data_IF_228096510146
#
_entry.id   IF_228096510146
#
_cell.length_a   1.000
_cell.length_b   1.000
_cell.length_c   1.000
_cell.angle_alpha   90.00
_cell.angle_beta   90.00
_cell.angle_gamma   90.00
#
_symmetry.space_group_name_H-M   'P 1'
#
loop_
_entity.id
_entity.type
_entity.pdbx_description
1 polymer ?
#
# COMPACT_ATOMS: atom_id res chain seq x y z
N UNK A 1 -60.87 51.70 -37.91
CA UNK A 1 -60.92 52.29 -37.21
C UNK A 1 -60.70 50.86 -35.64
N UNK A 2 -60.03 51.16 -34.92
CA UNK A 2 -60.29 50.40 -33.61
C UNK A 2 -60.95 49.08 -33.37
N UNK A 3 -60.71 47.87 -33.28
CA UNK A 3 -60.56 47.76 -32.00
C UNK A 3 -60.43 45.58 -31.81
N UNK A 4 -59.38 46.07 -30.11
CA UNK A 4 -58.45 45.36 -29.94
C UNK A 4 -59.14 44.06 -29.12
N UNK A 5 -58.65 42.72 -29.02
CA UNK A 5 -59.05 41.72 -28.31
C UNK A 5 -57.38 41.27 -28.27
N UNK A 6 -57.26 40.74 -26.44
CA UNK A 6 -55.67 40.40 -26.32
C UNK A 6 -55.81 39.18 -26.32
N UNK A 7 -54.52 38.85 -26.21
CA UNK A 7 -53.78 37.19 -26.18
C UNK A 7 -53.21 37.25 -24.95
N UNK A 8 -53.83 36.76 -23.70
CA UNK A 8 -52.86 36.43 -22.83
C UNK A 8 -51.46 35.20 -22.88
N UNK A 9 -50.13 35.91 -22.83
CA UNK A 9 -49.33 34.85 -22.61
C UNK A 9 -48.81 34.88 -21.32
N UNK A 10 -49.04 33.63 -20.66
CA UNK A 10 -47.84 33.42 -19.74
C UNK A 10 -46.64 32.61 -20.08
N UNK A 11 -45.86 33.37 -19.42
CA UNK A 11 -44.32 33.67 -19.57
C UNK A 11 -43.90 32.37 -18.67
N UNK A 12 -43.53 31.00 -18.59
CA UNK A 12 -43.01 30.55 -17.76
C UNK A 12 -41.41 30.25 -17.77
N UNK A 13 -41.02 30.87 -16.87
CA UNK A 13 -39.28 31.26 -16.74
C UNK A 13 -39.32 30.03 -16.04
N UNK A 14 -38.27 28.84 -17.02
CA UNK A 14 -37.44 28.07 -16.48
C UNK A 14 -36.58 28.14 -16.03
N UNK A 15 -36.02 28.26 -14.47
CA UNK A 15 -35.21 27.84 -13.15
C UNK A 15 -34.15 26.93 -13.21
N UNK A 16 -33.26 26.88 -14.04
CA UNK A 16 -32.08 26.08 -14.07
C UNK A 16 -32.30 25.61 -12.41
N UNK A 17 -32.28 24.63 -11.70
CA UNK A 17 -32.17 23.57 -10.63
C UNK A 17 -30.34 23.65 -11.05
N UNK A 18 -29.36 24.29 -10.25
CA UNK A 18 -28.21 23.82 -10.04
C UNK A 18 -28.41 22.78 -9.20
N UNK A 19 -27.90 21.55 -9.75
CA UNK A 19 -27.87 20.21 -8.84
C UNK A 19 -26.75 20.70 -7.90
N UNK A 20 -26.42 20.60 -7.06
CA UNK A 20 -25.36 20.39 -5.80
C UNK A 20 -25.12 19.11 -6.20
N UNK A 21 -23.43 18.54 -6.73
CA UNK A 21 -23.59 17.29 -6.62
C UNK A 21 -23.57 16.84 -5.42
N UNK A 22 -24.53 15.49 -5.43
CA UNK A 22 -25.01 14.81 -4.19
C UNK A 22 -23.27 14.07 -3.76
N UNK A 23 -23.09 14.63 -2.75
CA UNK A 23 -21.18 13.82 -1.90
C UNK A 23 -21.66 12.37 -2.03
N UNK A 24 -21.05 11.77 -3.29
CA UNK A 24 -21.04 10.04 -2.84
C UNK A 24 -20.46 10.00 -2.05
N UNK A 25 -20.92 9.12 -1.44
CA UNK A 25 -20.45 8.39 -0.31
C UNK A 25 -19.49 8.14 -0.16
N UNK A 26 -18.29 8.58 0.64
CA UNK A 26 -16.67 8.87 0.56
C UNK A 26 -16.10 7.73 0.33
N UNK A 27 -15.21 7.06 -1.13
CA UNK A 27 -14.42 5.82 -1.44
C UNK A 27 -14.32 5.21 -0.14
N UNK A 28 -14.13 4.44 0.48
CA UNK A 28 -13.29 3.49 1.60
C UNK A 28 -12.28 2.77 0.98
N UNK A 29 -10.95 3.47 1.45
CA UNK A 29 -9.50 3.17 1.23
C UNK A 29 -8.69 2.12 2.22
N UNK A 30 -8.45 0.98 1.62
CA UNK A 30 -8.34 0.45 0.68
C UNK A 30 -9.08 0.21 -0.20
N UNK A 31 -9.40 -0.13 -0.80
CA UNK A 31 -11.07 -0.89 -1.49
C UNK A 31 -10.72 -2.52 -1.45
N UNK A 32 -12.00 -3.13 -1.38
CA UNK A 32 -11.96 -4.90 -1.24
C UNK A 32 -12.48 -4.72 -2.94
N UNK A 33 -11.66 -5.76 -3.19
CA UNK A 33 -12.21 -5.71 -5.05
C UNK A 33 -12.20 -7.32 -5.45
N UNK A 34 -11.61 -8.08 -4.68
CA UNK A 34 -12.28 -9.56 -4.56
C UNK A 34 -12.13 -9.65 -3.17
N UNK A 35 -14.00 -10.16 -2.81
CA UNK A 35 -14.61 -10.40 -1.87
C UNK A 35 -14.39 -11.95 -1.42
N UNK A 36 -13.44 -12.57 -1.70
CA UNK A 36 -12.92 -14.09 -1.02
C UNK A 36 -12.09 -14.64 -0.75
N UNK A 37 -11.44 -15.64 -0.90
CA UNK A 37 -9.86 -16.45 -0.54
C UNK A 37 -9.04 -15.70 -1.68
N UNK A 38 -8.24 -14.97 -1.86
CA UNK A 38 -7.47 -14.25 -3.19
C UNK A 38 -5.89 -14.18 -2.36
N UNK A 39 -5.67 -14.77 -1.62
CA UNK A 39 -4.13 -14.45 -1.22
C UNK A 39 -2.50 -14.21 -1.66
N UNK A 40 -1.94 -13.61 -1.60
CA UNK A 40 -0.71 -12.94 -1.93
C UNK A 40 -0.91 -12.72 -3.78
N UNK A 41 -1.36 -11.72 -4.00
CA UNK A 41 -1.91 -11.31 -5.08
C UNK A 41 -0.49 -10.85 -5.80
N UNK A 42 -0.16 -11.50 -7.27
CA UNK A 42 0.30 -10.63 -8.21
C UNK A 42 -0.84 -10.56 -9.40
N UNK A 43 -0.12 -9.15 -9.94
CA UNK A 43 -1.43 -8.19 -10.89
C UNK A 43 -0.20 -7.59 -11.93
N UNK A 44 -0.96 -7.77 -12.84
CA UNK A 44 -0.08 -6.93 -14.15
C UNK A 44 -1.80 -6.41 -14.99
N UNK A 45 -1.14 -5.64 -15.81
CA UNK A 45 -1.89 -4.75 -16.85
C UNK A 45 -1.15 -5.01 -18.43
N UNK A 46 -2.06 -5.27 -19.78
CA UNK A 46 -1.87 -5.98 -21.14
C UNK A 46 -2.97 -5.59 -21.40
N UNK A 47 -2.94 -4.36 -22.89
CA UNK A 47 -3.90 -4.51 -23.54
C UNK A 47 -5.47 -3.84 -23.05
N UNK A 48 -4.99 -3.18 -21.97
CA UNK A 48 -6.57 -2.91 -21.39
C UNK A 48 -6.87 -4.28 -20.45
N UNK A 49 -6.51 -4.68 -20.41
CA UNK A 49 -6.87 -5.76 -19.01
C UNK A 49 -6.09 -6.06 -17.66
N UNK A 50 -6.63 -6.52 -17.03
CA UNK A 50 -6.05 -6.53 -15.60
C UNK A 50 -6.24 -7.64 -15.52
N UNK A 51 -4.61 -8.70 -14.80
CA UNK A 51 -4.56 -9.85 -14.75
C UNK A 51 -4.36 -9.68 -13.26
N UNK A 52 -4.90 -10.74 -12.32
CA UNK A 52 -4.42 -11.02 -11.08
C UNK A 52 -4.51 -12.93 -10.73
N UNK A 53 -3.42 -13.14 -9.63
CA UNK A 53 -3.09 -14.40 -9.69
C UNK A 53 -3.09 -14.65 -8.17
N UNK A 54 -3.00 -15.79 -7.23
CA UNK A 54 -3.13 -16.25 -6.00
C UNK A 54 -2.77 -17.32 -6.07
N UNK A 55 -1.80 -17.15 -4.47
CA UNK A 55 -1.91 -18.43 -3.76
C UNK A 55 -3.04 -19.73 -4.17
N UNK A 56 -2.98 -20.72 -3.65
CA UNK A 56 -3.41 -22.43 -4.13
C UNK A 56 -5.09 -21.74 -3.43
N UNK A 57 -5.71 -21.94 -3.57
CA UNK A 57 -7.53 -22.15 -2.75
C UNK A 57 -8.43 -23.47 -3.17
N UNK A 58 -9.58 -22.96 -2.61
CA UNK A 58 -10.46 -23.90 -3.48
C UNK A 58 -10.43 -23.98 -4.97
N UNK A 59 -10.52 -22.71 -5.48
CA UNK A 59 -10.37 -22.78 -7.04
C UNK A 59 -9.42 -23.14 -7.40
N UNK A 60 -8.58 -23.43 -7.04
CA UNK A 60 -7.15 -24.72 -8.00
C UNK A 60 -5.69 -23.78 -7.66
N UNK A 61 -4.91 -24.41 -8.43
CA UNK A 61 -3.85 -24.51 -8.14
C UNK A 61 -3.10 -22.71 -8.02
N UNK A 62 -3.38 -22.37 -9.21
CA UNK A 62 -2.84 -20.57 -9.34
C UNK A 62 -4.06 -20.05 -9.55
N UNK A 63 -5.37 -19.42 -8.58
CA UNK A 63 -6.51 -19.31 -9.36
C UNK A 63 -6.30 -17.73 -10.12
N UNK A 64 -6.93 -17.69 -10.96
CA UNK A 64 -6.68 -16.41 -11.90
C UNK A 64 -8.00 -15.47 -12.28
N UNK A 65 -7.95 -14.25 -12.13
CA UNK A 65 -8.61 -13.16 -12.38
C UNK A 65 -8.26 -12.07 -13.33
N UNK A 66 -9.64 -11.19 -13.85
CA UNK A 66 -9.63 -10.57 -14.82
C UNK A 66 -10.07 -8.73 -14.52
N UNK A 67 -9.59 -7.95 -14.84
CA UNK A 67 -10.91 -6.74 -14.99
C UNK A 67 -10.57 -5.83 -15.95
N UNK A 68 -11.36 -5.22 -16.07
CA UNK A 68 -11.31 -3.74 -17.16
C UNK A 68 -10.43 -2.08 -16.62
N UNK A 69 -10.13 -2.17 -15.30
CA UNK A 69 -9.71 -1.50 -14.57
C UNK A 69 -8.78 -1.91 -13.12
N UNK A 70 -7.95 -1.29 -12.76
CA UNK A 70 -7.43 -1.49 -11.29
C UNK A 70 -8.18 -2.12 -10.12
N UNK A 71 -9.62 -0.77 -10.27
CA UNK A 71 -10.33 -1.03 -9.38
C UNK A 71 -11.49 -1.62 -9.65
N UNK A 72 -11.31 -2.55 -10.68
CA UNK A 72 -12.38 -3.35 -11.06
C UNK A 72 -13.78 -3.08 -12.30
N UNK A 73 -14.59 -3.66 -12.24
CA UNK A 73 -14.86 -5.05 -11.56
C UNK A 73 -13.96 -6.38 -12.07
N UNK A 74 -13.31 -6.89 -11.04
CA UNK A 74 -13.14 -8.27 -11.00
C UNK A 74 -13.42 -9.49 -11.23
N UNK A 75 -13.48 -10.39 -12.12
CA UNK A 75 -13.94 -11.93 -12.39
C UNK A 75 -13.43 -12.35 -12.25
N UNK A 76 -13.45 -13.55 -11.33
CA UNK A 76 -12.40 -14.97 -11.29
C UNK A 76 -12.98 -15.62 -12.37
N UNK A 77 -11.43 -16.21 -13.44
CA UNK A 77 -11.69 -16.60 -14.64
C UNK A 77 -11.38 -18.33 -14.56
N UNK A 78 -10.53 -18.70 -13.61
CA UNK A 78 -10.72 -20.29 -12.91
C UNK A 78 -9.37 -20.36 -12.84
N UNK A 79 -8.36 -21.31 -12.39
CA UNK A 79 -7.03 -21.92 -12.73
C UNK A 79 -6.25 -21.73 -13.61
N UNK A 80 -5.09 -20.70 -13.21
CA UNK A 80 -4.02 -20.54 -14.47
C UNK A 80 -2.94 -22.16 -14.69
N UNK A 81 -2.81 -22.44 -13.55
CA UNK A 81 -2.14 -23.78 -13.53
C UNK A 81 -3.09 -24.82 -13.45
N UNK A 82 -3.82 -25.60 -14.50
CA UNK A 82 -4.79 -26.74 -13.69
C UNK A 82 -4.24 -28.50 -13.50
N UNK A 83 -2.87 -28.41 -14.43
CA UNK A 83 -2.09 -29.57 -14.15
C UNK A 83 -1.37 -29.38 -12.91
N UNK A 84 -1.49 -28.36 -11.91
CA UNK A 84 -0.19 -28.76 -10.88
C UNK A 84 1.23 -27.66 -11.63
N UNK A 85 1.79 -27.86 -10.32
CA UNK A 85 3.45 -27.75 -10.20
C UNK A 85 3.89 -28.93 -10.85
N UNK A 86 5.21 -29.13 -11.43
CA UNK A 86 6.07 -30.07 -11.72
C UNK A 86 5.95 -31.73 -11.05
N UNK A 87 5.67 -32.36 -11.48
CA UNK A 87 5.24 -33.86 -10.80
C UNK A 87 6.40 -34.32 -10.34
N UNK A 88 7.24 -34.29 -11.10
CA UNK A 88 8.89 -34.80 -10.72
C UNK A 88 9.55 -34.56 -9.53
N UNK A 89 9.53 -33.37 -9.24
CA UNK A 89 9.86 -32.68 -7.66
C UNK A 89 9.23 -32.11 -6.81
N UNK A 90 7.63 -31.79 -7.85
CA UNK A 90 7.02 -30.68 -6.28
C UNK A 90 5.58 -31.59 -5.89
N UNK A 91 5.19 -31.13 -4.88
CA UNK A 91 4.21 -31.47 -4.13
C UNK A 91 2.80 -30.89 -4.18
N UNK A 92 1.63 -31.24 -5.10
CA UNK A 92 0.33 -30.36 -5.22
C UNK A 92 0.33 -30.22 -3.92
N UNK A 93 -1.13 -28.89 -4.19
CA UNK A 93 -1.50 -27.96 -2.77
C UNK A 93 -0.99 -27.49 -2.12
N UNK A 94 0.44 -26.64 -2.21
CA UNK A 94 1.33 -25.95 -1.98
C UNK A 94 2.02 -25.24 -2.11
N UNK A 95 1.06 -24.71 -3.86
CA UNK A 95 1.84 -23.57 -4.40
C UNK A 95 1.13 -22.31 -4.00
N UNK A 96 2.24 -21.33 -3.84
CA UNK A 96 2.15 -20.07 -3.23
C UNK A 96 2.61 -19.29 -4.19
N UNK A 97 2.25 -17.74 -3.60
CA UNK A 97 2.54 -16.53 -3.93
C UNK A 97 2.93 -16.57 -5.37
N UNK A 98 2.27 -16.46 -6.46
CA UNK A 98 2.82 -16.69 -7.81
C UNK A 98 3.12 -15.11 -8.42
N UNK A 99 3.93 -15.06 -9.56
CA UNK A 99 4.48 -14.02 -9.96
C UNK A 99 4.43 -14.42 -11.57
N UNK A 100 3.27 -13.57 -12.24
CA UNK A 100 3.23 -13.88 -13.70
C UNK A 100 4.02 -12.30 -14.66
N UNK A 101 5.02 -12.70 -15.84
CA UNK A 101 5.21 -12.29 -16.70
C UNK A 101 5.36 -12.10 -17.94
N UNK A 102 4.96 -10.96 -18.59
CA UNK A 102 4.66 -10.95 -20.15
C UNK A 102 6.02 -11.29 -20.94
N UNK A 103 6.42 -12.08 -21.24
CA UNK A 103 7.62 -11.85 -22.24
C UNK A 103 7.66 -11.60 -23.27
N UNK A 104 8.89 -10.77 -24.12
CA UNK A 104 9.21 -10.14 -25.12
C UNK A 104 8.64 -11.52 -26.67
N UNK A 105 8.76 -12.49 -26.52
CA UNK A 105 8.46 -13.40 -27.57
C UNK A 105 7.01 -13.74 -27.43
N UNK A 106 6.02 -12.91 -26.53
CA UNK A 106 4.43 -12.61 -26.69
C UNK A 106 4.19 -14.59 -25.53
N UNK A 107 5.15 -15.33 -24.66
CA UNK A 107 4.63 -15.98 -24.02
C UNK A 107 4.58 -15.73 -22.27
N UNK A 108 4.23 -16.34 -21.68
CA UNK A 108 4.38 -15.64 -20.12
C UNK A 108 4.46 -17.31 -19.19
N UNK A 109 5.54 -16.22 -18.49
CA UNK A 109 6.78 -16.74 -17.17
C UNK A 109 6.02 -16.73 -15.74
N UNK A 110 5.36 -17.97 -15.69
CA UNK A 110 4.75 -18.09 -13.82
C UNK A 110 6.12 -18.38 -13.25
N UNK A 111 6.24 -17.91 -12.41
CA UNK A 111 7.45 -18.49 -11.02
C UNK A 111 6.42 -18.75 -9.57
N UNK A 112 6.83 -19.54 -8.96
CA UNK A 112 6.06 -19.66 -7.87
C UNK A 112 6.24 -20.36 -6.85
N UNK A 113 6.15 -19.89 -6.02
CA UNK A 113 6.65 -21.57 -4.69
C UNK A 113 6.11 -23.05 -4.50
N UNK A 114 6.29 -23.80 -4.82
CA UNK A 114 6.27 -25.55 -4.32
C UNK A 114 6.66 -26.37 -3.20
N UNK A 115 6.19 -26.79 -2.51
CA UNK A 115 6.49 -27.71 -1.62
C UNK A 115 7.67 -28.80 -2.38
N UNK A 116 8.87 -29.18 -2.01
CA UNK A 116 9.59 -30.40 -2.83
C UNK A 116 10.02 -31.07 -1.86
N UNK A 117 9.65 -32.39 -2.19
CA UNK A 117 9.43 -33.27 -2.37
C UNK A 117 10.57 -34.42 -1.13
N UNK A 118 11.35 -34.09 -1.55
CA UNK A 118 12.99 -34.77 -1.06
C UNK A 118 13.51 -34.34 -0.20
N UNK A 119 13.02 -32.64 -0.01
CA UNK A 119 13.86 -31.97 1.04
C UNK A 119 12.95 -31.96 2.24
N UNK A 120 10.97 -31.87 1.73
CA UNK A 120 10.49 -30.66 2.77
C UNK A 120 10.70 -29.67 2.96
N UNK A 121 11.20 -28.64 1.98
CA UNK A 121 10.72 -27.58 2.32
C UNK A 121 10.42 -26.88 0.62
N UNK A 122 10.35 -25.49 1.08
CA UNK A 122 9.54 -24.98 -0.12
C UNK A 122 10.77 -24.11 -0.91
N UNK A 123 10.50 -24.56 -2.18
CA UNK A 123 11.16 -24.24 -3.07
C UNK A 123 10.83 -23.14 -4.16
N UNK A 124 11.39 -22.79 -5.24
CA UNK A 124 10.40 -21.58 -6.38
C UNK A 124 10.72 -22.65 -7.87
N UNK A 125 9.71 -22.77 -8.41
CA UNK A 125 9.38 -23.42 -9.60
C UNK A 125 9.14 -22.13 -10.61
N UNK A 126 8.97 -22.77 -11.87
CA UNK A 126 8.84 -21.67 -13.18
C UNK A 126 7.99 -22.48 -13.78
N UNK A 127 6.82 -22.06 -14.63
CA UNK A 127 5.94 -22.25 -15.57
C UNK A 127 5.50 -21.42 -16.71
N UNK A 128 5.05 -22.06 -17.83
CA UNK A 128 5.07 -21.18 -19.12
C UNK A 128 3.77 -21.11 -19.58
N UNK A 129 3.55 -20.54 -20.30
CA UNK A 129 2.19 -20.41 -21.17
C UNK A 129 2.28 -19.21 -22.51
N UNK A 130 1.10 -19.96 -23.11
CA UNK A 130 1.08 -18.83 -24.37
C UNK A 130 -0.13 -17.96 -24.20
N UNK A 131 -0.54 -17.98 -23.28
CA UNK A 131 -1.86 -17.00 -22.84
C UNK A 131 -1.58 -16.52 -21.52
N UNK A 132 -2.09 -15.53 -21.08
CA UNK A 132 -2.13 -14.57 -19.34
C UNK A 132 -2.71 -15.60 -18.33
N UNK A 133 -3.96 -16.58 -19.09
CA UNK A 133 -4.81 -17.25 -18.53
C UNK A 133 -4.53 -18.85 -18.68
N UNK A 134 -3.06 -18.65 -18.40
CA UNK A 134 -2.82 -20.13 -18.68
C UNK A 134 -3.51 -21.15 -19.80
N UNK A 135 -3.64 -22.18 -19.66
CA UNK A 135 -2.62 -23.26 -18.84
C UNK A 135 -1.18 -23.02 -18.96
N UNK A 136 -0.55 -22.40 -17.80
CA UNK A 136 0.64 -22.73 -17.56
C UNK A 136 1.09 -24.35 -17.37
N UNK A 137 2.39 -24.35 -17.88
CA UNK A 137 2.87 -25.32 -17.91
C UNK A 137 4.03 -25.54 -17.27
N UNK A 138 4.39 -26.47 -15.93
CA UNK A 138 5.84 -26.27 -15.63
C UNK A 138 6.80 -26.98 -16.27
N UNK A 139 7.84 -26.39 -16.46
CA UNK A 139 9.07 -26.43 -16.83
C UNK A 139 10.60 -27.08 -15.94
N UNK A 140 10.87 -28.14 -16.58
CA UNK A 140 11.90 -28.70 -16.02
C UNK A 140 12.04 -29.53 -14.90
N UNK A 141 12.93 -30.20 -14.39
CA UNK A 141 12.35 -31.56 -13.38
C UNK A 141 12.73 -31.62 -11.99
N UNK A 142 13.68 -30.11 -12.00
CA UNK A 142 14.24 -29.86 -10.88
C UNK A 142 13.80 -27.88 -10.41
N UNK A 143 13.56 -27.89 -8.94
CA UNK A 143 13.03 -26.35 -8.60
C UNK A 143 14.20 -25.31 -9.48
N UNK A 144 13.56 -24.23 -10.09
CA UNK A 144 14.52 -22.87 -10.33
C UNK A 144 15.53 -22.66 -8.88
N UNK A 145 14.77 -22.17 -7.94
CA UNK A 145 15.64 -21.96 -6.98
C UNK A 145 15.31 -22.35 -5.28
N UNK A 146 16.56 -23.08 -5.11
CA UNK A 146 15.95 -24.42 -3.75
C UNK A 146 17.29 -24.22 -2.82
N UNK A 147 17.82 -23.21 -1.99
CA UNK A 147 19.23 -23.41 -1.27
C UNK A 147 18.63 -24.42 -0.14
N UNK A 148 18.60 -25.35 0.06
CA UNK A 148 18.20 -25.75 1.29
C UNK A 148 18.83 -25.59 3.04
N UNK A 149 20.30 -24.95 2.15
CA UNK A 149 21.05 -24.77 3.51
C UNK A 149 20.97 -23.35 4.10
N UNK A 150 19.66 -22.65 3.03
CA UNK A 150 19.15 -21.49 3.51
C UNK A 150 17.50 -21.55 4.44
N UNK A 151 17.11 -22.83 4.25
CA UNK A 151 15.45 -23.08 4.35
C UNK A 151 14.91 -23.50 3.36
N UNK A 152 15.39 -23.30 1.84
CA UNK A 152 14.55 -23.22 0.77
C UNK A 152 13.93 -21.91 0.33
N UNK A 153 13.23 -21.50 -0.51
CA UNK A 153 12.69 -20.30 -1.35
C UNK A 153 11.94 -20.40 -1.31
N UNK A 154 10.94 -18.65 -1.13
CA UNK A 154 9.40 -18.47 -1.23
C UNK A 154 9.36 -17.25 -2.09
N UNK A 155 8.43 -16.88 -2.15
CA UNK A 155 7.52 -15.70 -2.84
C UNK A 155 8.66 -15.00 -3.66
N UNK A 156 9.13 -15.84 -5.04
CA UNK A 156 9.40 -15.12 -6.21
C UNK A 156 8.45 -13.77 -6.54
N UNK A 157 9.29 -12.99 -7.12
CA UNK A 157 8.84 -11.21 -7.95
C UNK A 157 9.73 -11.01 -9.16
N UNK A 158 9.17 -11.18 -10.04
CA UNK A 158 9.91 -10.07 -11.08
C UNK A 158 10.10 -8.66 -11.12
N UNK A 159 11.39 -8.42 -11.24
CA UNK A 159 11.93 -6.88 -11.56
C UNK A 159 12.46 -6.98 -12.53
N UNK A 160 12.14 -5.42 -13.31
CA UNK A 160 12.74 -5.39 -14.47
C UNK A 160 13.29 -3.83 -14.60
N UNK A 161 14.48 -4.04 -14.72
CA UNK A 161 15.25 -2.88 -14.92
C UNK A 161 15.08 -1.95 -15.91
N UNK A 162 15.18 -0.32 -15.70
CA UNK A 162 15.12 0.49 -17.04
C UNK A 162 15.74 0.34 -18.14
N UNK A 163 16.84 -0.71 -17.89
CA UNK A 163 17.61 -1.00 -19.13
C UNK A 163 17.37 -2.74 -19.54
N UNK A 164 16.12 -2.84 -18.78
CA UNK A 164 15.31 -4.29 -19.89
C UNK A 164 16.05 -5.51 -19.04
N UNK A 165 17.12 -5.52 -18.25
CA UNK A 165 17.55 -6.44 -17.59
C UNK A 165 16.73 -6.93 -16.27
N UNK A 166 16.09 -7.93 -16.34
CA UNK A 166 15.37 -8.87 -15.66
C UNK A 166 15.65 -9.51 -14.33
N UNK A 167 15.64 -9.30 -13.26
CA UNK A 167 15.79 -10.02 -12.18
C UNK A 167 14.27 -10.71 -11.25
N UNK A 168 15.00 -11.43 -10.74
CA UNK A 168 13.48 -12.12 -9.91
C UNK A 168 13.99 -12.00 -8.42
N UNK A 169 13.09 -10.95 -7.51
CA UNK A 169 13.65 -10.87 -6.04
C UNK A 169 12.53 -12.12 -5.62
N UNK A 170 13.29 -12.63 -4.67
CA UNK A 170 12.74 -13.68 -3.44
C UNK A 170 13.26 -13.70 -2.31
N UNK A 171 12.82 -14.66 -1.06
CA UNK A 171 13.23 -14.68 0.09
C UNK A 171 14.01 -16.28 0.55
N UNK A 172 14.10 -16.13 0.83
CA UNK A 172 15.40 -17.45 1.52
C UNK A 172 13.76 -17.99 2.86
N UNK A 173 13.36 -19.32 3.19
CA UNK A 173 12.55 -19.37 3.90
C UNK A 173 13.08 -20.07 5.14
N UNK A 174 14.54 -18.99 5.95
CA UNK A 174 15.20 -19.00 6.69
C UNK A 174 14.65 -19.50 8.17
N UNK A 175 13.18 -19.23 8.38
CA UNK A 175 12.61 -19.26 9.57
C UNK A 175 12.36 -20.53 9.35
N UNK A 176 12.03 -21.33 8.66
CA UNK A 176 11.65 -22.57 8.70
C UNK A 176 12.59 -23.65 9.85
N UNK A 177 13.98 -23.00 9.30
CA UNK A 177 15.15 -23.80 10.26
C UNK A 177 15.98 -22.81 11.12
N UNK A 178 14.98 -21.93 11.87
CA UNK A 178 15.93 -20.75 12.78
C UNK A 178 16.75 -19.87 12.46
N UNK A 179 16.42 -20.00 10.93
CA UNK A 179 18.04 -18.87 10.52
C UNK A 179 17.13 -17.71 10.11
N UNK A 180 17.80 -16.57 10.25
CA UNK A 180 17.51 -15.28 9.20
C UNK A 180 16.74 -15.35 8.34
N UNK A 181 15.55 -14.56 8.35
CA UNK A 181 14.68 -14.01 7.02
C UNK A 181 15.48 -12.98 5.73
N UNK A 182 16.01 -13.14 4.05
CA UNK A 182 16.88 -12.65 3.80
C UNK A 182 15.89 -12.52 2.27
N UNK A 183 16.18 -11.24 2.03
CA UNK A 183 15.05 -11.17 0.46
C UNK A 183 16.29 -10.92 -0.15
N UNK A 184 17.01 -11.66 -1.90
CA UNK A 184 17.50 -11.61 -2.55
C UNK A 184 16.99 -11.33 -3.95
N UNK A 185 18.13 -10.84 -4.69
CA UNK A 185 18.12 -10.77 -5.75
C UNK A 185 18.74 -11.38 -6.79
N UNK A 186 18.15 -12.18 -8.02
CA UNK A 186 18.84 -12.94 -8.62
C UNK A 186 18.48 -12.46 -10.44
N UNK A 187 19.75 -12.17 -11.15
CA UNK A 187 19.22 -11.78 -12.48
C UNK A 187 18.99 -13.78 -13.81
N UNK A 188 18.13 -13.35 -14.13
CA UNK A 188 17.50 -14.12 -15.28
C UNK A 188 17.52 -13.54 -16.46
N UNK A 189 17.90 -14.81 -17.26
CA UNK A 189 17.95 -14.12 -18.97
C UNK A 189 16.21 -13.86 -19.56
N UNK A 190 16.34 -13.13 -20.38
CA UNK A 190 14.82 -12.62 -20.82
C UNK A 190 13.52 -13.62 -21.51
N UNK A 191 13.60 -14.46 -21.04
CA UNK A 191 12.47 -15.45 -20.80
C UNK A 191 12.65 -16.22 -19.12
N UNK A 192 12.85 -15.26 -18.26
CA UNK A 192 12.20 -15.35 -16.67
C UNK A 192 12.59 -16.80 -16.39
N UNK A 193 13.03 -17.67 -17.35
CA UNK A 193 13.43 -19.48 -16.37
C UNK A 193 15.07 -19.89 -16.58
N UNK A 194 15.30 -18.83 -17.17
CA UNK A 194 17.41 -19.27 -17.04
C UNK A 194 18.31 -18.56 -15.47
N UNK A 195 18.54 -18.65 -14.85
CA UNK A 195 19.24 -17.74 -13.90
C UNK A 195 20.19 -17.56 -14.62
N UNK A 196 21.14 -16.08 -14.27
CA UNK A 196 22.05 -15.70 -14.76
C UNK A 196 23.21 -14.76 -13.48
N UNK A 197 24.29 -15.55 -13.31
CA UNK A 197 25.05 -15.12 -12.14
C UNK A 197 24.94 -15.91 -10.73
N UNK A 198 24.88 -15.04 -10.03
CA UNK A 198 24.63 -15.33 -8.71
C UNK A 198 24.01 -14.39 -7.67
N UNK A 199 23.53 -14.52 -6.91
CA UNK A 199 22.99 -14.07 -5.87
C UNK A 199 22.90 -12.83 -4.61
N UNK A 200 22.18 -12.00 -4.64
CA UNK A 200 22.86 -10.79 -4.18
C UNK A 200 21.89 -10.34 -3.16
N UNK A 201 22.28 -10.70 -1.91
CA UNK A 201 21.38 -9.98 -0.93
C UNK A 201 20.89 -8.90 -0.95
N UNK A 202 19.89 -8.43 -0.65
CA UNK A 202 19.34 -7.10 -0.15
C UNK A 202 19.51 -6.81 1.41
N UNK A 203 18.01 -7.44 1.53
CA UNK A 203 17.41 -6.97 2.97
C UNK A 203 17.56 -8.42 4.01
N UNK A 204 18.39 -8.54 5.16
CA UNK A 204 17.73 -9.27 6.52
C UNK A 204 17.52 -8.75 7.48
N UNK A 205 16.65 -9.84 8.02
CA UNK A 205 16.03 -9.69 9.05
C UNK A 205 16.25 -10.81 10.35
N UNK A 206 16.44 -10.93 11.78
CA UNK A 206 16.45 -11.68 12.37
C UNK A 206 14.55 -11.91 13.05
N UNK A 207 13.74 -11.39 12.33
CA UNK A 207 12.38 -11.53 12.28
C UNK A 207 12.15 -12.00 11.09
N UNK A 208 10.48 -12.96 10.60
CA UNK A 208 10.13 -12.67 9.20
C UNK A 208 10.19 -11.37 8.63
N UNK A 209 10.76 -11.41 7.26
CA UNK A 209 10.37 -10.10 5.99
C UNK A 209 10.01 -11.38 5.05
N UNK A 210 8.93 -11.20 4.50
CA UNK A 210 8.67 -12.02 2.95
C UNK A 210 7.91 -11.20 2.31
N UNK A 211 7.11 -11.83 1.09
CA UNK A 211 6.51 -11.22 -0.02
C UNK A 211 7.06 -9.43 -0.61
N UNK A 212 8.26 -9.93 -0.77
CA UNK A 212 8.93 -8.72 -1.59
C UNK A 212 8.64 -8.45 -3.15
N UNK A 213 8.29 -6.80 -3.20
CA UNK A 213 7.85 -6.35 -4.65
C UNK A 213 8.96 -5.11 -4.51
N UNK A 214 9.81 -5.13 -5.97
CA UNK A 214 10.70 -4.23 -6.09
C UNK A 214 10.51 -3.34 -7.33
N UNK A 215 10.25 -2.07 -6.88
CA UNK A 215 10.45 -0.81 -7.86
C UNK A 215 10.95 0.19 -8.12
N UNK A 216 11.69 0.58 -9.20
CA UNK A 216 12.32 1.96 -9.54
C UNK A 216 11.40 2.97 -9.55
N UNK A 217 11.71 3.82 -8.60
CA UNK A 217 11.32 5.48 -8.56
C UNK A 217 12.26 6.33 -8.25
N UNK A 218 12.20 7.05 -9.10
CA UNK A 218 12.86 8.85 -9.50
C UNK A 218 14.63 8.19 -9.58
N UNK A 219 15.01 8.66 -8.34
CA UNK A 219 16.64 8.12 -7.97
C UNK A 219 16.65 6.87 -7.13
N UNK A 220 15.89 6.27 -6.75
CA UNK A 220 15.75 5.31 -5.96
C UNK A 220 15.04 3.92 -5.95
N UNK A 221 15.78 2.96 -5.89
CA UNK A 221 14.87 1.61 -5.34
C UNK A 221 14.24 1.40 -4.44
N UNK A 222 12.97 0.83 -4.35
CA UNK A 222 12.23 0.68 -3.71
C UNK A 222 11.71 -0.67 -3.02
N UNK A 223 12.03 -1.37 -2.35
CA UNK A 223 11.86 -2.95 -1.63
C UNK A 223 10.72 -2.77 -0.36
N UNK A 224 9.01 -3.19 -1.30
CA UNK A 224 8.59 -3.56 -0.75
C UNK A 224 8.62 -4.84 -0.07
N UNK A 225 8.27 -5.22 1.20
CA UNK A 225 8.23 -6.54 1.83
C UNK A 225 7.24 -6.66 2.98
N UNK A 226 6.92 -7.77 3.15
CA UNK A 226 5.60 -7.96 4.67
C UNK A 226 6.58 -8.07 5.57
N UNK A 227 6.43 -7.91 6.89
CA UNK A 227 6.52 -8.39 8.20
C UNK A 227 5.78 -8.84 9.07
N UNK A 228 5.97 -9.95 10.18
CA UNK A 228 4.95 -10.72 11.01
C UNK A 228 4.68 -11.76 10.76
N UNK A 229 3.58 -11.96 11.36
CA UNK A 229 3.26 -13.54 10.87
C UNK A 229 1.99 -13.12 9.46
N UNK A 230 1.84 -14.09 8.58
CA UNK A 230 0.67 -13.77 7.52
C UNK A 230 -0.30 -14.24 7.94
N UNK A 231 -0.57 -15.02 8.90
CA UNK A 231 -2.14 -15.74 9.91
C UNK A 231 -2.52 -14.54 10.96
N UNK A 232 -2.43 -14.09 11.59
CA UNK A 232 -2.75 -12.24 11.88
C UNK A 232 -2.68 -11.26 11.73
N UNK A 233 -3.23 -10.78 12.69
CA UNK A 233 -3.81 -8.78 11.91
C UNK A 233 -2.24 -8.32 12.39
N UNK A 234 -1.06 -8.32 12.76
CA UNK A 234 0.05 -8.05 13.44
C UNK A 234 0.96 -8.15 11.62
N UNK A 235 0.31 -8.86 10.85
CA UNK A 235 0.93 -8.88 9.43
C UNK A 235 0.97 -6.94 8.38
N UNK A 236 1.96 -7.26 7.92
CA UNK A 236 2.19 -5.76 7.48
C UNK A 236 2.76 -5.50 6.48
N UNK A 237 2.93 -4.77 5.68
CA UNK A 237 4.03 -4.05 4.48
C UNK A 237 4.55 -2.91 5.22
N UNK A 238 6.04 -3.38 4.53
CA UNK A 238 6.99 -1.80 5.32
C UNK A 238 7.54 -1.73 4.00
N UNK A 239 8.91 -1.13 3.70
CA UNK A 239 9.36 -0.39 2.57
C UNK A 239 11.01 -0.20 3.16
N UNK A 240 11.92 -0.92 2.28
CA UNK A 240 13.20 -0.33 2.25
C UNK A 240 13.65 0.44 0.68
N UNK A 241 14.68 1.21 1.33
CA UNK A 241 14.73 2.26 -0.10
C UNK A 241 16.86 2.08 -0.13
N UNK A 242 16.99 2.05 -1.39
CA UNK A 242 18.97 1.90 -1.76
C UNK A 242 18.70 3.11 -3.53
N UNK A 243 20.10 3.62 -3.42
CA UNK A 243 20.49 4.03 -4.67
C UNK A 243 20.94 3.08 -5.81
N UNK A 244 21.17 1.85 -5.33
CA UNK A 244 21.46 0.83 -5.83
C UNK A 244 21.07 -0.44 -5.23
N UNK A 245 20.89 -1.94 -6.44
CA UNK A 245 19.98 -2.73 -6.56
C UNK A 245 21.31 -3.26 -5.51
N UNK A 246 22.18 -3.45 -5.26
CA UNK A 246 23.74 -4.21 -4.42
C UNK A 246 23.01 -3.39 -3.12
N UNK A 247 22.38 -2.34 -2.63
CA UNK A 247 22.52 -1.88 -1.53
C UNK A 247 23.64 -0.90 -1.15
N UNK A 248 23.50 -0.10 0.08
CA UNK A 248 22.73 -0.79 1.13
C UNK A 248 21.65 -0.51 1.28
N UNK A 249 20.52 -1.39 1.98
CA UNK A 249 19.11 -0.71 1.75
C UNK A 249 18.98 -0.25 3.02
N UNK A 250 17.97 0.44 3.28
CA UNK A 250 17.61 1.10 4.43
C UNK A 250 15.99 1.38 4.47
N UNK A 251 15.74 0.15 5.75
CA UNK A 251 14.56 0.29 6.35
C UNK A 251 13.30 1.41 6.57
N UNK A 252 12.56 1.25 6.19
CA UNK A 252 11.67 2.87 6.96
C UNK A 252 11.19 2.53 8.39
N UNK A 253 11.46 3.81 8.95
CA UNK A 253 11.76 3.71 10.40
C UNK A 253 9.78 3.33 11.03
N UNK A 254 8.56 3.64 10.39
CA UNK A 254 7.62 2.92 10.16
C UNK A 254 6.86 2.33 9.00
N UNK A 255 6.38 0.58 9.22
CA UNK A 255 5.47 0.32 8.81
C UNK A 255 4.78 1.46 7.35
N UNK A 256 4.55 1.23 6.23
CA UNK A 256 3.62 1.45 5.43
C UNK A 256 1.88 1.36 5.73
N UNK A 257 2.37 0.13 5.84
CA UNK A 257 0.59 -0.41 6.27
C UNK A 257 0.35 -1.56 7.44
N UNK A 258 -0.44 -1.20 7.98
CA UNK A 258 -0.77 -1.83 9.32
C UNK A 258 -2.25 -2.17 9.34
N UNK A 259 -2.84 -3.03 10.28
CA UNK A 259 -4.36 -2.55 10.80
C UNK A 259 -4.50 -1.78 11.16
N UNK A 260 -3.63 -1.23 11.94
CA UNK A 260 -3.99 0.26 12.77
C UNK A 260 -4.08 1.28 11.61
N UNK A 261 -3.16 1.35 10.64
CA UNK A 261 -2.86 2.55 10.27
C UNK A 261 -3.99 2.50 8.84
N UNK A 262 -5.15 1.53 8.66
CA UNK A 262 -6.08 1.42 8.22
C UNK A 262 -7.11 1.57 9.02
N UNK A 263 -7.16 1.94 10.31
CA UNK A 263 -8.34 1.87 11.24
C UNK A 263 -8.95 1.04 11.49
N UNK A 264 -8.15 -0.42 11.35
CA UNK A 264 -8.70 -2.21 11.31
C UNK A 264 -9.59 -1.89 10.03
N UNK A 265 -9.91 -1.25 9.33
CA UNK A 265 -10.57 -1.74 8.06
C UNK A 265 -9.74 -2.79 6.86
N UNK A 266 -9.29 -3.09 7.05
CA UNK A 266 -7.80 -4.21 6.99
C UNK A 266 -6.95 -4.92 7.64
N UNK A 267 -7.52 -5.95 8.41
CA UNK A 267 -6.59 -6.78 9.25
C UNK A 267 -5.47 -7.45 8.20
N UNK A 268 -4.05 -7.26 8.96
CA UNK A 268 -3.16 -7.67 8.28
C UNK A 268 -2.33 -7.67 6.68
N UNK A 269 -2.20 -6.33 6.91
CA UNK A 269 -2.65 -5.98 4.94
C UNK A 269 -0.87 -6.34 4.58
N UNK A 270 -0.87 -7.34 4.01
CA UNK A 270 0.62 -7.73 3.46
C UNK A 270 0.65 -8.57 1.85
N UNK A 271 1.33 -9.00 1.52
CA UNK A 271 0.99 -9.78 0.21
C UNK A 271 1.46 -8.13 -0.85
N UNK A 272 2.22 -7.35 -0.55
CA UNK A 272 1.52 -6.14 -1.43
C UNK A 272 2.38 -6.24 -2.75
N UNK A 273 1.68 -5.74 -4.07
CA UNK A 273 2.35 -6.00 -5.50
C UNK A 273 1.90 -4.49 -5.76
N UNK A 274 3.43 -3.92 -6.43
CA UNK A 274 2.68 -2.67 -7.05
C UNK A 274 3.00 -2.25 -8.64
N UNK A 275 1.82 -2.22 -9.30
CA UNK A 275 1.69 -1.87 -10.74
C UNK A 275 0.95 -0.50 -10.85
N UNK A 276 2.02 0.20 -11.29
CA UNK A 276 1.65 1.83 -12.55
C UNK A 276 1.59 2.64 -10.78
N UNK A 277 0.04 3.55 -10.52
CA UNK A 277 -0.10 4.24 -9.02
C UNK A 277 -0.82 3.61 -8.22
N UNK A 278 -0.86 1.82 -8.24
CA UNK A 278 -1.91 0.84 -7.63
C UNK A 278 -0.88 0.05 -6.67
N UNK A 279 -1.06 0.02 -5.38
CA UNK A 279 -0.65 -1.14 -4.81
C UNK A 279 -2.17 -1.91 -4.13
N UNK A 280 -1.59 -3.52 -4.47
CA UNK A 280 -2.93 -4.52 -4.34
C UNK A 280 -1.69 -5.13 -3.06
N UNK A 281 -2.45 -5.95 -2.10
CA UNK A 281 -2.34 -6.51 -0.79
C UNK A 281 -3.45 -7.35 -0.71
N UNK A 282 -3.41 -8.42 0.31
CA UNK A 282 -4.33 -9.22 0.69
C UNK A 282 -4.94 -8.59 2.22
N UNK A 283 -5.92 -9.18 2.42
CA UNK A 283 -6.21 -8.81 4.20
C UNK A 283 -7.28 -10.18 4.39
N UNK A 284 -6.97 -9.91 5.62
CA UNK A 284 -7.47 -11.40 6.72
C UNK A 284 -9.28 -10.61 6.32
N UNK A 285 -10.33 -11.72 6.31
CA UNK A 285 -11.88 -11.64 6.43
C UNK A 285 -12.27 -12.90 7.08
N UNK A 286 -11.88 -13.50 8.48
CA UNK A 286 -12.46 -14.49 8.45
C UNK A 286 -11.41 -15.31 8.97
N UNK A 287 -11.43 -16.80 7.52
CA UNK A 287 -10.70 -17.25 7.59
C UNK A 287 -10.19 -17.19 6.25
N UNK A 288 -10.26 -16.27 5.58
CA UNK A 288 -10.26 -15.86 3.90
C UNK A 288 -9.22 -14.93 3.91
N UNK A 289 -8.26 -14.86 2.74
CA UNK A 289 -7.77 -13.56 2.92
C UNK A 289 -7.86 -12.93 1.50
N UNK A 290 -9.23 -11.82 1.31
CA UNK A 290 -9.11 -11.33 0.27
C UNK A 290 -8.91 -9.73 -0.59
N UNK A 291 -8.35 -10.25 -1.61
CA UNK A 291 -7.83 -8.90 -2.27
C UNK A 291 -8.59 -7.16 -2.26
N UNK A 292 -7.43 -6.43 -2.01
CA UNK A 292 -7.59 -5.25 -2.02
C UNK A 292 -7.13 -4.33 -2.84
N UNK A 293 -7.31 -3.06 -3.42
CA UNK A 293 -6.54 -2.07 -4.20
C UNK A 293 -6.62 -0.73 -3.26
N UNK A 294 -5.33 -0.19 -3.41
CA UNK A 294 -4.89 1.81 -3.16
C UNK A 294 -4.42 2.27 -4.36
N UNK A 295 -4.57 3.37 -4.53
CA UNK A 295 -3.67 4.60 -4.65
C UNK A 295 -2.45 4.69 -4.10
N UNK A 296 -1.47 4.80 -4.59
CA UNK A 296 -0.32 4.96 -4.29
C UNK A 296 0.73 5.68 -4.74
N UNK A 297 0.89 6.84 -4.43
CA UNK A 297 2.26 8.29 -4.09
C UNK A 297 3.59 8.30 -4.04
N UNK A 298 4.23 9.25 -4.43
CA UNK A 298 5.60 9.32 -4.05
C UNK A 298 5.43 10.62 -3.68
N UNK A 299 5.81 10.71 -1.84
CA UNK A 299 6.47 11.50 -1.50
C UNK A 299 8.20 12.23 -1.74
N UNK A 300 9.21 12.96 -2.26
CA UNK A 300 9.89 12.75 -2.75
C UNK A 300 10.72 11.26 -3.25
N UNK A 301 9.98 10.77 -3.52
CA UNK A 301 10.33 8.98 -3.77
C UNK A 301 10.26 7.88 -2.91
N UNK A 302 9.51 8.45 -1.67
CA UNK A 302 8.74 7.96 -0.50
C UNK A 302 7.61 7.50 -0.89
N UNK A 303 7.17 6.23 -0.85
CA UNK A 303 5.36 5.62 -1.05
C UNK A 303 4.66 6.42 0.26
N UNK A 304 3.56 6.77 -0.45
CA UNK A 304 2.26 7.27 0.16
C UNK A 304 1.58 6.34 -0.30
N UNK A 305 0.16 5.62 0.90
CA UNK A 305 -0.34 4.81 0.86
C UNK A 305 -1.85 5.79 1.21
N UNK A 306 -3.08 5.61 -0.16
CA UNK A 306 -4.03 6.64 0.25
C UNK A 306 -4.85 4.94 1.10
N UNK A 307 -5.47 6.11 2.19
CA UNK A 307 -6.36 5.22 3.57
C UNK A 307 -5.17 4.64 4.41
N UNK A 308 -3.99 4.32 4.41
CA UNK A 308 -3.00 4.08 5.55
C UNK A 308 -2.41 5.99 6.07
N UNK A 309 -2.71 6.07 7.46
CA UNK A 309 -2.25 7.15 7.94
C UNK A 309 -0.72 7.65 7.92
N UNK A 310 -0.32 8.13 7.52
CA UNK A 310 0.79 8.99 7.84
C UNK A 310 1.14 10.28 8.45
N UNK A 311 1.63 10.12 9.85
CA UNK A 311 2.43 10.94 10.57
C UNK A 311 3.15 11.86 9.89
N UNK A 312 3.26 12.97 10.02
CA UNK A 312 3.61 14.37 10.20
C UNK A 312 4.11 14.76 11.59
N UNK A 313 5.76 14.88 12.06
CA UNK A 313 5.19 15.28 13.16
C UNK A 313 5.13 16.86 13.30
N UNK A 314 4.50 17.52 14.66
CA UNK A 314 4.01 19.18 14.21
C UNK A 314 4.78 19.93 14.33
N UNK A 315 6.32 19.37 15.05
CA UNK A 315 7.12 20.52 15.54
C UNK A 315 8.33 20.61 14.28
N UNK A 316 8.01 19.90 13.24
CA UNK A 316 8.88 19.43 11.70
C UNK A 316 8.20 20.46 11.31
N UNK A 317 6.85 21.36 11.24
CA UNK A 317 6.20 22.52 10.47
C UNK A 317 7.55 23.75 10.34
N UNK A 318 6.37 24.80 9.88
CA UNK A 318 7.01 26.15 10.65
C UNK A 318 6.47 26.16 11.23
N UNK A 319 7.05 26.88 12.09
CA UNK A 319 6.25 28.21 13.57
C UNK A 319 6.26 29.89 12.99
N UNK A 320 5.17 30.10 13.88
CA UNK A 320 4.83 31.41 13.82
C UNK A 320 4.45 32.06 15.47
N UNK A 321 5.31 32.39 16.40
CA UNK A 321 4.86 33.08 17.40
C UNK A 321 4.36 31.86 18.43
N UNK A 322 4.91 30.56 17.74
CA UNK A 322 4.94 29.24 18.79
C UNK A 322 6.46 28.93 19.06
N UNK A 323 6.40 27.84 19.97
CA UNK A 323 8.43 27.04 20.55
C UNK A 323 7.58 25.51 20.35
N UNK A 324 8.99 25.00 20.22
CA UNK A 324 8.93 23.52 20.20
C UNK A 324 9.38 22.88 21.96
N UNK A 325 8.81 22.68 22.67
CA UNK A 325 8.54 21.70 23.86
C UNK A 325 9.38 20.72 23.81
N UNK A 326 10.55 20.14 23.88
CA UNK A 326 10.86 18.99 24.31
C UNK A 326 10.74 17.94 25.42
N UNK A 327 11.13 16.87 25.29
CA UNK A 327 10.80 15.69 26.64
C UNK A 327 9.24 15.98 26.93
N UNK A 328 8.80 16.36 25.81
CA UNK A 328 6.95 16.06 26.44
C UNK A 328 6.56 14.57 26.61
N UNK A 329 6.39 14.14 27.87
CA UNK A 329 6.22 12.75 28.14
C UNK A 329 5.36 11.70 27.24
N UNK A 330 5.32 11.16 26.47
CA UNK A 330 4.50 10.51 25.81
C UNK A 330 4.03 11.45 24.75
N UNK A 331 4.61 12.27 24.04
CA UNK A 331 4.26 12.73 22.74
C UNK A 331 5.01 11.81 21.73
N UNK A 332 5.09 11.67 20.58
CA UNK A 332 5.13 11.24 19.42
C UNK A 332 6.90 11.81 19.05
N UNK A 333 7.81 11.52 19.18
CA UNK A 333 9.36 12.35 18.99
C UNK A 333 9.23 12.72 20.01
N UNK A 334 9.37 12.75 21.20
CA UNK A 334 8.89 13.16 22.97
C UNK A 334 9.19 14.99 22.37
N UNK A 335 8.93 15.49 21.20
CA UNK A 335 8.02 16.90 21.32
C UNK A 335 6.95 17.35 20.73
N UNK A 336 6.65 18.89 21.02
CA UNK A 336 5.05 19.13 20.31
C UNK A 336 5.09 20.66 20.23
N UNK A 337 4.30 21.36 19.67
CA UNK A 337 3.76 22.85 19.45
C UNK A 337 3.55 22.65 20.47
N UNK A 338 3.90 23.93 21.20
CA UNK A 338 3.57 24.73 22.72
C UNK A 338 3.15 26.22 22.42
N UNK A 339 2.46 26.79 23.22
CA UNK A 339 2.78 28.26 23.05
C UNK A 339 1.67 28.88 21.76
N UNK A 340 0.75 27.79 21.38
CA UNK A 340 0.18 28.77 20.24
C UNK A 340 -0.83 29.59 20.70
N UNK A 341 -0.27 30.52 21.11
CA UNK A 341 -1.32 31.48 22.29
C UNK A 341 -1.44 32.72 21.91
N UNK A 342 -0.72 33.43 21.27
CA UNK A 342 -1.20 35.10 20.83
C UNK A 342 -2.24 34.49 19.09
N UNK A 343 -2.76 35.56 18.94
CA UNK A 343 -3.96 35.83 17.95
C UNK A 343 -3.35 35.17 17.23
N UNK A 344 -1.94 35.44 16.24
CA UNK A 344 -1.04 35.37 15.35
C UNK A 344 0.23 34.41 15.42
N UNK A 345 -0.35 33.13 16.28
CA UNK A 345 0.51 31.90 16.83
C UNK A 345 -0.11 30.90 15.71
N UNK A 346 0.18 30.03 14.87
CA UNK A 346 0.57 29.31 14.14
C UNK A 346 1.59 28.35 14.06
N UNK A 347 0.99 26.80 13.95
CA UNK A 347 2.11 25.73 12.74
C UNK A 347 1.65 25.31 11.84
N UNK A 348 2.62 25.25 10.60
CA UNK A 348 2.04 24.85 9.48
C UNK A 348 3.27 23.49 8.56
N UNK A 349 2.27 22.51 8.70
CA UNK A 349 3.38 21.02 8.22
C UNK A 349 2.74 21.00 6.50
N UNK A 350 3.54 20.55 5.94
CA UNK A 350 3.88 20.35 4.36
C UNK A 350 3.27 18.60 4.71
N UNK A 351 2.04 17.81 4.07
CA UNK A 351 1.52 16.58 4.32
C UNK A 351 1.58 16.05 2.38
N UNK A 352 1.62 15.22 2.29
CA UNK A 352 1.34 14.58 1.02
C UNK A 352 0.27 13.43 0.39
N UNK A 353 -0.73 14.01 -0.42
CA UNK A 353 -1.70 13.13 -0.80
C UNK A 353 -1.49 12.41 -2.28
N UNK A 354 -1.74 11.24 -2.03
CA UNK A 354 -1.43 10.39 -3.35
C UNK A 354 -2.31 10.83 -4.48
N UNK A 355 -3.65 11.48 -4.57
CA UNK A 355 -4.49 11.49 -4.95
C UNK A 355 -5.77 12.72 -4.48
N UNK A 356 -6.00 13.73 -5.50
CA UNK A 356 -6.86 14.91 -5.08
C UNK A 356 -7.72 13.94 -4.20
N UNK A 357 -8.65 14.77 -3.31
CA UNK A 357 -10.31 13.92 -2.53
C UNK A 357 -10.08 14.84 -1.34
N UNK A 358 -11.11 14.21 -0.53
CA UNK A 358 -11.85 13.86 0.69
C UNK A 358 -10.57 12.87 1.78
N UNK A 359 -9.65 13.81 2.60
CA UNK A 359 -9.23 12.95 3.50
C UNK A 359 -9.86 13.13 4.65
N UNK A 360 -8.72 12.35 5.56
CA UNK A 360 -8.99 12.35 6.96
C UNK A 360 -7.79 13.03 8.02
N UNK A 361 -8.01 14.24 8.52
CA UNK A 361 -6.78 14.59 9.17
C UNK A 361 -7.08 14.61 10.71
N UNK A 362 -6.14 13.60 11.34
CA UNK A 362 -6.13 13.13 12.88
C UNK A 362 -4.77 14.10 13.38
N UNK A 363 -5.47 14.88 14.81
CA UNK A 363 -4.03 15.88 15.04
C UNK A 363 -4.18 15.46 16.50
N UNK A 364 -2.79 14.94 16.68
CA UNK A 364 -2.77 14.69 18.11
C UNK A 364 -2.41 15.79 19.16
N UNK A 365 -3.05 15.80 20.15
CA UNK A 365 -3.34 16.74 20.84
C UNK A 365 -3.05 16.79 22.47
N UNK A 366 -2.45 17.38 23.32
CA UNK A 366 -3.03 17.45 24.60
C UNK A 366 -3.47 19.44 25.27
N UNK A 367 -4.86 18.88 25.72
CA UNK A 367 -5.36 19.82 25.74
C UNK A 367 -5.46 19.96 27.37
N UNK A 368 -4.51 20.78 28.34
CA UNK A 368 -4.71 21.27 29.74
C UNK A 368 -5.80 22.27 30.45
N UNK A 369 -5.96 22.91 29.23
CA UNK A 369 -6.71 24.16 29.77
C UNK A 369 -8.01 23.43 30.48
N UNK A 370 -9.31 24.73 30.83
CA UNK A 370 -10.61 24.34 31.49
C UNK A 370 -11.73 23.92 30.71
N UNK A 371 -11.56 23.85 29.59
CA UNK A 371 -12.62 23.34 28.89
C UNK A 371 -11.43 23.61 27.40
N UNK A 372 -12.78 22.87 26.70
CA UNK A 372 -12.54 22.44 24.88
C UNK A 372 -11.64 23.67 24.41
N UNK A 373 -10.99 23.13 23.52
CA UNK A 373 -9.60 24.51 23.22
C UNK A 373 -9.70 24.02 21.67
N UNK A 374 -9.86 25.04 20.82
CA UNK A 374 -9.91 24.85 19.16
C UNK A 374 -8.55 25.43 18.38
N UNK A 375 -8.23 25.41 17.23
CA UNK A 375 -7.32 25.43 16.80
C UNK A 375 -7.91 26.00 15.55
N UNK A 376 -7.71 27.76 14.30
CA UNK A 376 -8.48 27.76 13.24
C UNK A 376 -7.91 26.82 12.17
N UNK A 377 -7.90 26.05 11.19
CA UNK A 377 -7.82 25.26 10.10
C UNK A 377 -7.25 26.06 8.99
N UNK A 378 -6.71 26.04 8.34
CA UNK A 378 -6.55 26.60 6.84
C UNK A 378 -5.76 25.44 6.32
N UNK A 379 -6.42 25.22 4.99
CA UNK A 379 -5.60 23.85 3.97
C UNK A 379 -5.26 24.85 2.70
N UNK A 380 -4.15 24.59 1.95
CA UNK A 380 -3.27 25.26 0.97
C UNK A 380 -3.87 26.85 0.98
N UNK A 381 -3.61 27.37 2.53
CA UNK A 381 -3.79 28.70 2.10
C UNK A 381 -5.32 29.38 2.33
N UNK A 382 -6.61 28.79 2.35
CA UNK A 382 -7.63 28.53 2.55
C UNK A 382 -8.09 28.35 3.94
N UNK A 383 -8.96 29.69 4.76
CA UNK A 383 -9.73 29.05 6.06
C UNK A 383 -10.75 27.79 5.69
N UNK A 384 -11.08 26.40 6.05
CA UNK A 384 -11.83 25.39 6.36
C UNK A 384 -12.45 25.28 7.32
N UNK A 385 -12.38 26.01 8.41
CA UNK A 385 -12.64 25.92 9.83
C UNK A 385 -11.94 25.72 10.97
N UNK A 386 -12.14 24.91 11.95
CA UNK A 386 -11.41 24.75 13.01
C UNK A 386 -11.72 23.08 13.40
N UNK A 387 -10.43 22.61 13.92
CA UNK A 387 -10.71 21.54 14.90
C UNK A 387 -10.48 21.96 16.43
N UNK A 388 -11.56 20.76 16.88
CA UNK A 388 -11.56 21.33 18.49
C UNK A 388 -11.00 19.88 19.38
N UNK A 389 -11.39 20.40 20.39
CA UNK A 389 -10.19 19.71 21.60
C UNK A 389 -10.76 19.07 22.55
N UNK A 390 -11.18 18.59 23.00
CA UNK A 390 -11.73 17.93 24.42
C UNK A 390 -10.50 18.00 25.51
N UNK A 391 -10.80 18.15 26.80
CA UNK A 391 -10.30 18.52 27.75
C UNK A 391 -9.64 17.21 27.56
N UNK A 392 -7.94 16.68 27.99
CA UNK A 392 -6.97 15.84 27.81
C UNK A 392 -6.31 16.08 29.34
N UNK A 393 -6.07 16.97 29.81
CA UNK A 393 -4.59 17.44 30.41
C UNK A 393 -3.27 17.48 29.96
N UNK A 394 -2.98 18.10 30.52
CA UNK A 394 -0.95 18.67 29.97
C UNK A 394 -0.27 16.53 30.10
N UNK A 395 0.17 16.91 28.57
CA UNK A 395 1.08 15.39 28.82
C UNK A 395 -0.12 14.31 28.34
N UNK A 396 -1.09 14.45 28.20
CA UNK A 396 -2.18 13.12 28.28
C UNK A 396 -2.93 13.35 26.77
N UNK A 397 -2.28 12.43 25.83
CA UNK A 397 -2.68 13.12 24.35
C UNK A 397 -3.55 11.83 24.27
N UNK A 398 -4.50 12.26 23.36
CA UNK A 398 -5.72 12.15 22.76
C UNK A 398 -5.69 12.62 21.13
N UNK A 399 -6.33 11.78 20.41
CA UNK A 399 -6.38 12.66 18.64
C UNK A 399 -7.51 13.36 18.42
N UNK A 400 -8.22 14.52 17.78
CA UNK A 400 -9.19 14.59 17.28
C UNK A 400 -9.00 14.53 16.06
N UNK A 401 -10.29 14.39 15.03
CA UNK A 401 -10.20 14.29 13.37
C UNK A 401 -11.17 14.90 12.96
N UNK A 402 -10.66 15.46 11.70
CA UNK A 402 -12.08 16.61 10.41
C UNK A 402 -11.66 15.96 9.55
N UNK A 403 -12.72 16.53 8.65
CA UNK A 403 -12.58 15.86 7.08
C UNK A 403 -11.61 17.42 6.36
N UNK A 404 -10.97 17.05 5.69
CA UNK A 404 -9.32 18.10 4.82
C UNK A 404 -9.94 17.40 3.32
N UNK A 405 -10.23 18.56 2.50
CA UNK A 405 -9.74 18.34 0.79
C UNK A 405 -8.46 18.65 0.61
N UNK A 406 -8.09 17.78 0.20
CA UNK A 406 -6.30 17.80 -0.45
C UNK A 406 -6.21 17.65 -2.01
N UNK A 407 -5.40 18.54 -2.73
CA UNK A 407 -5.03 18.16 -4.03
C UNK A 407 -3.68 17.20 -4.17
N UNK A 408 -3.72 16.63 -5.24
CA UNK A 408 -2.38 15.44 -5.58
C UNK A 408 -1.40 16.20 -5.14
N UNK A 409 -0.40 15.43 -4.62
CA UNK A 409 0.54 15.82 -4.46
C UNK A 409 1.02 16.42 -3.23
N UNK A 410 1.74 17.63 -2.91
CA UNK A 410 2.03 18.39 -1.83
C UNK A 410 0.87 19.19 -1.38
N UNK A 411 0.55 19.49 -0.25
CA UNK A 411 -0.14 20.51 0.62
C UNK A 411 0.25 21.00 1.78
N UNK A 412 -0.40 21.64 2.40
CA UNK A 412 0.00 22.76 3.91
C UNK A 412 -1.29 22.79 4.27
N UNK A 413 -0.99 21.91 5.70
CA UNK A 413 -2.18 22.40 6.58
C UNK A 413 -1.73 22.85 7.53
N UNK A 414 -2.11 23.92 8.08
CA UNK A 414 -2.52 25.06 9.30
C UNK A 414 -2.99 25.04 9.96
N UNK A 415 -2.29 25.06 11.22
CA UNK A 415 -3.31 25.13 12.77
C UNK A 415 -3.09 26.42 13.32
N UNK A 416 -4.10 27.73 13.87
CA UNK A 416 -3.68 28.80 13.75
C UNK A 416 -4.72 28.91 15.29
N UNK A 417 -4.01 30.10 15.93
CA UNK A 417 -4.78 29.96 17.71
C UNK A 417 -6.09 29.95 17.25
N UNK A 418 -6.79 29.43 18.31
CA UNK A 418 -8.33 29.53 18.26
C UNK A 418 -8.63 29.24 19.58
N UNK A 419 -9.43 28.87 20.60
CA UNK A 419 -10.17 29.11 21.43
C UNK A 419 -9.24 28.19 22.65
N UNK A 420 -8.60 28.99 24.21
CA UNK A 420 -8.17 28.37 24.83
C UNK A 420 -6.54 27.83 24.79
N UNK A 421 -6.18 26.97 25.40
CA UNK A 421 -4.69 26.33 25.02
C UNK A 421 -4.89 25.01 24.47
N UNK A 422 -3.81 24.71 23.30
CA UNK A 422 -3.36 23.11 23.54
C UNK A 422 -1.90 23.27 22.56
N UNK A 423 -1.53 22.05 23.18
CA UNK A 423 -0.05 21.30 22.67
C UNK A 423 -0.48 20.64 21.02
N UNK A 424 0.17 20.56 20.38
CA UNK A 424 -0.16 19.21 18.65
C UNK A 424 1.15 18.74 19.06
N UNK A 425 0.96 17.35 18.82
CA UNK A 425 2.09 15.91 18.54
C UNK A 425 2.59 16.39 17.31
N UNK A 426 1.28 15.45 17.02
CA UNK A 426 1.34 15.30 15.55
C UNK A 426 -0.13 15.64 14.64
N UNK A 427 0.57 15.88 13.31
CA UNK A 427 -0.73 15.74 12.51
C UNK A 427 -0.64 13.84 11.55
N UNK A 428 -1.55 13.67 11.42
CA UNK A 428 -1.64 12.20 10.71
C UNK A 428 -2.89 12.18 9.57
N UNK A 429 -2.53 11.71 8.45
CA UNK A 429 -3.69 12.14 6.95
C UNK A 429 -3.54 10.63 6.44
N UNK A 430 -4.94 10.33 6.21
CA UNK A 430 -5.40 9.21 5.77
C UNK A 430 -6.49 9.74 4.30
#
# INVERSE_FOLDING_TARGET
MRRLLAALVAALSLTALLSVPAHAAGSVFPSEIIGEDFPDPDVFQQNGTWYAYSTNNGRGTVPVATAPSANGPWTIRGDAMPGGPSADWAQPGRTWAPDVYPNPDGTYTLTYTAWHKASGHQCIGVATATSPLGPFQPVGTTPLICPLDLGGAIDPNTFVANGGTRYLVWKNDGNAIGQPSTLWLTRTADNGRTLVGGNTAMLTSSGVIEAPDLVQRGSQYVLFFSGGGYNDCNYLTSYATSTSLGGPWTTAYRPLMTTATFDNAVCGPGGADVVDNKIFLHGWVGNQRHLYVADIGWANDYPVVRGSRVRYEAERGTLNHCSVRANAAGASDGKVVAYIDYADSWVENTVFAPVAGGYSLHVGYANGSASTASHGLVVNGNNVGSVSYPVTGWDNWHESSVTVTLNAGWNTIRLTKGDQYTEVDYLEVQ
#
